data_IF_588624526754
#
_entry.id   IF_588624526754
#
_cell.length_a   1.000
_cell.length_b   1.000
_cell.length_c   1.000
_cell.angle_alpha   90.00
_cell.angle_beta   90.00
_cell.angle_gamma   90.00
#
_symmetry.space_group_name_H-M   'P 1'
#
loop_
_entity.id
_entity.type
_entity.pdbx_description
1 polymer ?
#
# COMPACT_ATOMS: atom_id res chain seq x y z
N UNK A 1 -25.64 6.54 43.25
CA UNK A 1 -24.38 5.95 42.36
C UNK A 1 -23.89 6.60 41.37
N UNK A 2 -23.71 7.64 41.69
CA UNK A 2 -23.47 8.90 40.39
C UNK A 2 -22.17 9.33 40.56
N UNK A 3 -20.64 9.45 41.43
CA UNK A 3 -19.54 9.90 41.87
C UNK A 3 -18.50 9.17 41.13
N UNK A 4 -18.82 8.03 40.52
CA UNK A 4 -17.89 7.35 40.16
C UNK A 4 -17.72 7.68 38.80
N UNK A 5 -18.74 7.70 37.96
CA UNK A 5 -18.84 8.18 36.52
C UNK A 5 -17.85 9.64 36.31
N UNK A 6 -18.29 10.70 37.02
CA UNK A 6 -17.44 11.88 37.59
C UNK A 6 -16.00 11.86 37.51
N UNK A 7 -15.31 10.81 38.44
CA UNK A 7 -13.73 10.81 38.62
C UNK A 7 -13.13 10.44 37.26
N UNK A 8 -13.88 8.95 36.64
CA UNK A 8 -13.39 7.93 35.62
C UNK A 8 -13.67 9.35 34.30
N UNK A 9 -14.51 10.02 34.31
CA UNK A 9 -14.78 10.60 33.27
C UNK A 9 -13.20 12.29 33.21
N UNK A 10 -13.24 12.67 34.58
CA UNK A 10 -11.92 13.28 34.69
C UNK A 10 -10.42 13.02 34.39
N UNK A 11 -10.25 11.88 35.20
CA UNK A 11 -8.90 11.02 34.88
C UNK A 11 -8.91 11.20 33.42
N UNK A 12 -9.96 10.38 32.36
CA UNK A 12 -9.86 10.33 30.67
C UNK A 12 -9.00 11.71 30.01
N UNK A 13 -9.65 12.61 30.79
CA UNK A 13 -9.37 13.71 30.09
C UNK A 13 -8.21 14.50 30.41
N UNK A 14 -7.74 14.02 31.80
CA UNK A 14 -6.43 14.41 32.54
C UNK A 14 -5.62 13.48 31.59
N UNK A 15 -5.80 12.67 31.61
CA UNK A 15 -4.58 11.70 30.91
C UNK A 15 -4.45 12.08 29.35
N UNK A 16 -5.66 12.23 28.14
CA UNK A 16 -5.60 12.67 27.21
C UNK A 16 -5.26 14.35 27.13
N UNK A 17 -5.46 14.77 28.28
CA UNK A 17 -5.20 16.56 28.14
C UNK A 17 -3.98 16.78 27.87
N UNK A 18 -3.42 15.81 28.58
CA UNK A 18 -1.90 15.74 29.76
C UNK A 18 -0.51 15.18 28.09
N UNK A 19 -1.12 14.14 27.68
CA UNK A 19 -0.11 13.75 26.53
C UNK A 19 -0.05 14.46 25.50
N UNK A 20 -1.57 15.29 24.77
CA UNK A 20 -1.44 16.63 24.12
C UNK A 20 -0.25 17.48 24.35
N UNK A 21 -0.53 18.10 25.76
CA UNK A 21 0.20 19.27 26.53
C UNK A 21 1.85 18.85 26.10
N UNK A 22 2.14 17.45 26.74
CA UNK A 22 3.43 17.15 26.48
C UNK A 22 4.17 16.89 24.99
N UNK A 23 3.43 16.54 24.19
CA UNK A 23 3.95 16.80 22.83
C UNK A 23 3.68 17.54 22.43
N UNK A 24 3.30 18.95 22.64
CA UNK A 24 2.94 20.31 22.12
C UNK A 24 4.11 21.11 22.05
N UNK A 25 5.10 20.77 24.00
CA UNK A 25 6.22 21.67 24.75
C UNK A 25 7.03 20.48 24.26
N UNK A 26 6.93 19.39 23.74
CA UNK A 26 8.40 18.90 23.12
C UNK A 26 9.22 19.59 21.75
N UNK A 27 8.29 20.34 21.45
CA UNK A 27 8.59 20.53 19.20
C UNK A 27 9.16 22.03 19.29
N UNK A 28 8.83 22.68 20.59
CA UNK A 28 9.37 24.50 20.43
C UNK A 28 10.87 24.84 21.02
N UNK A 29 11.93 23.42 20.75
CA UNK A 29 13.11 23.86 20.76
C UNK A 29 14.00 23.52 20.38
N UNK A 30 13.75 23.28 18.54
CA UNK A 30 14.91 22.98 17.87
C UNK A 30 14.81 23.88 16.50
N UNK A 31 14.50 25.44 16.60
CA UNK A 31 14.73 26.13 15.39
C UNK A 31 15.41 27.51 16.27
N UNK A 32 16.71 27.58 16.62
CA UNK A 32 17.64 28.80 16.43
C UNK A 32 18.33 29.15 14.96
N UNK A 33 17.53 30.07 14.18
CA UNK A 33 18.22 30.39 12.96
C UNK A 33 19.70 31.04 13.30
N UNK A 34 20.36 30.28 12.64
CA UNK A 34 21.99 30.85 12.90
C UNK A 34 21.69 32.30 11.58
N UNK A 35 21.46 33.30 11.89
CA UNK A 35 22.46 34.60 10.92
C UNK A 35 23.89 34.39 10.72
N UNK A 36 24.48 34.11 9.57
CA UNK A 36 25.56 34.69 9.06
C UNK A 36 25.16 34.45 7.77
N UNK A 37 26.04 35.32 6.61
CA UNK A 37 26.02 35.24 5.45
C UNK A 37 27.66 36.06 5.39
N UNK A 38 28.65 36.00 3.91
CA UNK A 38 28.15 36.00 2.66
C UNK A 38 29.05 34.73 2.04
N UNK A 39 28.73 34.62 1.02
CA UNK A 39 29.61 34.15 -0.65
C UNK A 39 31.08 34.19 -0.95
N UNK A 40 30.69 33.62 -2.07
CA UNK A 40 31.79 33.52 -3.23
C UNK A 40 33.06 32.25 -2.74
N UNK A 41 33.08 31.50 -4.05
CA UNK A 41 33.89 31.42 -4.90
C UNK A 41 33.78 30.32 -6.26
N UNK A 42 33.35 30.12 -7.28
CA UNK A 42 33.54 29.36 -8.33
C UNK A 42 35.26 29.28 -8.41
N UNK A 43 35.35 27.71 -8.57
CA UNK A 43 35.72 27.43 -9.61
C UNK A 43 35.99 25.62 -10.68
N UNK A 44 36.23 25.94 -11.70
CA UNK A 44 36.56 24.64 -12.57
C UNK A 44 37.34 23.80 -12.22
N UNK A 45 37.18 22.81 -13.14
CA UNK A 45 37.87 21.65 -13.57
C UNK A 45 39.47 21.34 -12.83
N UNK A 46 39.50 20.01 -13.02
CA UNK A 46 40.81 19.22 -12.88
C UNK A 46 40.80 17.49 -12.99
N UNK A 47 40.57 17.40 -14.05
CA UNK A 47 40.95 15.78 -14.18
C UNK A 47 42.75 15.67 -13.24
N UNK A 48 42.24 14.04 -13.07
CA UNK A 48 43.46 13.35 -12.93
C UNK A 48 43.10 11.85 -12.90
N UNK A 49 43.18 10.69 -13.64
CA UNK A 49 44.28 9.69 -13.62
C UNK A 49 43.25 8.49 -13.16
N UNK A 50 42.13 7.22 -13.87
CA UNK A 50 43.08 5.91 -13.84
C UNK A 50 43.62 5.02 -13.03
N UNK A 51 42.85 4.36 -12.80
CA UNK A 51 43.48 2.93 -12.26
C UNK A 51 42.23 1.59 -12.90
N UNK A 52 42.72 1.08 -13.84
CA UNK A 52 42.28 -0.18 -14.20
C UNK A 52 42.34 -1.37 -13.54
N UNK A 53 41.66 -1.95 -12.82
CA UNK A 53 41.76 -3.34 -12.16
C UNK A 53 40.33 -4.32 -13.15
N UNK A 54 40.66 -4.97 -14.16
CA UNK A 54 39.73 -6.34 -14.51
C UNK A 54 39.52 -7.19 -13.42
N UNK A 55 39.01 -7.64 -12.18
CA UNK A 55 38.65 -8.70 -11.82
C UNK A 55 37.53 -9.37 -11.92
N UNK A 56 37.93 -10.68 -12.78
CA UNK A 56 36.97 -11.37 -13.26
C UNK A 56 37.18 -12.24 -11.66
N UNK A 57 35.86 -12.22 -11.19
CA UNK A 57 35.72 -13.03 -9.84
C UNK A 57 34.66 -13.86 -10.43
N UNK A 58 35.15 -15.27 -10.61
CA UNK A 58 34.31 -16.29 -10.78
C UNK A 58 32.97 -16.57 -9.86
N UNK A 59 31.78 -16.63 -10.15
CA UNK A 59 30.51 -17.37 -9.08
C UNK A 59 31.23 -18.30 -8.77
N UNK A 60 31.26 -18.63 -7.01
CA UNK A 60 31.20 -19.62 -6.56
C UNK A 60 29.61 -20.56 -6.96
N UNK A 61 29.83 -21.90 -7.33
CA UNK A 61 28.42 -22.60 -7.42
C UNK A 61 27.41 -22.08 -6.20
N UNK A 62 26.51 -21.91 -7.14
CA UNK A 62 24.62 -22.17 -6.18
C UNK A 62 25.13 -23.62 -5.99
N UNK A 63 24.87 -24.01 -4.52
CA UNK A 63 24.51 -25.19 -4.34
C UNK A 63 22.63 -25.63 -5.82
N UNK A 64 22.78 -26.25 -6.16
CA UNK A 64 21.23 -26.68 -6.74
C UNK A 64 20.34 -26.81 -5.91
N UNK A 65 19.37 -25.89 -5.63
CA UNK A 65 18.43 -26.01 -5.04
C UNK A 65 17.75 -27.14 -5.28
N UNK A 66 16.91 -28.18 -4.32
CA UNK A 66 16.52 -29.12 -4.32
C UNK A 66 15.53 -28.31 -5.17
N UNK A 67 14.77 -29.06 -5.67
CA UNK A 67 13.17 -28.62 -6.60
C UNK A 67 12.19 -29.30 -5.05
N UNK A 68 11.70 -27.84 -4.63
CA UNK A 68 10.95 -27.66 -3.83
C UNK A 68 9.26 -27.98 -5.03
N UNK A 69 9.26 -28.63 -5.89
CA UNK A 69 7.91 -28.73 -6.48
C UNK A 69 7.76 -30.87 -7.08
N UNK A 70 7.71 -31.30 -5.92
CA UNK A 70 6.70 -32.17 -5.94
C UNK A 70 6.26 -32.90 -4.47
N UNK A 71 5.19 -31.61 -4.10
CA UNK A 71 4.43 -31.74 -2.94
C UNK A 71 2.95 -31.94 -3.33
N UNK A 72 2.76 -32.56 -3.72
CA UNK A 72 1.55 -33.06 -3.69
C UNK A 72 0.28 -32.31 -3.89
N UNK A 73 0.36 -32.24 -5.41
CA UNK A 73 -1.42 -31.17 -5.79
C UNK A 73 -2.72 -32.26 -5.45
N UNK A 74 -2.56 -32.43 -5.04
CA UNK A 74 -4.03 -33.55 -4.58
C UNK A 74 -3.50 -33.47 -3.03
N UNK A 75 -5.28 -33.31 -2.25
CA UNK A 75 -5.50 -33.21 -1.14
C UNK A 75 -5.14 -34.69 -0.49
N UNK A 76 -3.99 -34.88 0.53
CA UNK A 76 -3.04 -35.93 0.73
C UNK A 76 -3.46 -36.59 1.50
N UNK A 77 -3.90 -37.71 1.60
CA UNK A 77 -4.20 -39.38 2.10
C UNK A 77 -2.98 -38.83 3.60
N UNK A 78 -3.65 -38.54 4.72
CA UNK A 78 -2.58 -38.38 6.00
C UNK A 78 -3.29 -39.29 6.92
N UNK A 79 -1.97 -40.92 6.89
CA UNK A 79 -2.44 -41.49 8.69
C UNK A 79 -2.26 -40.93 9.54
N UNK A 80 -3.36 -41.26 10.68
CA UNK A 80 -3.38 -41.07 12.19
C UNK A 80 -2.79 -42.40 12.32
N UNK A 81 -1.46 -42.78 13.18
CA UNK A 81 -1.32 -43.70 13.65
C UNK A 81 -0.98 -43.26 15.62
N UNK A 82 -1.81 -44.31 15.83
CA UNK A 82 -1.89 -44.53 17.70
C UNK A 82 -0.60 -45.61 17.65
N UNK A 83 0.06 -45.29 18.31
CA UNK A 83 1.16 -45.90 19.22
C UNK A 83 2.01 -45.74 20.08
N UNK A 84 1.37 -46.29 21.52
CA UNK A 84 1.43 -46.52 22.64
C UNK A 84 1.34 -45.16 23.43
N UNK A 85 -0.23 -44.68 23.26
CA UNK A 85 -1.03 -43.35 23.69
C UNK A 85 -0.42 -42.48 22.93
N UNK A 86 0.70 -42.03 22.01
CA UNK A 86 0.71 -41.38 21.32
C UNK A 86 0.47 -41.30 19.66
N UNK A 87 0.13 -39.98 19.05
CA UNK A 87 -0.77 -39.96 17.92
C UNK A 87 0.43 -39.35 17.37
N UNK A 88 0.68 -39.96 16.18
CA UNK A 88 1.80 -39.82 14.84
C UNK A 88 1.22 -39.90 13.40
N UNK A 89 1.34 -38.48 12.93
CA UNK A 89 0.56 -38.14 11.85
C UNK A 89 1.97 -38.63 10.14
N UNK A 90 2.06 -39.08 9.72
CA UNK A 90 2.43 -39.77 8.84
C UNK A 90 2.17 -39.66 7.47
N UNK A 91 2.72 -39.10 6.14
CA UNK A 91 2.14 -39.62 5.27
C UNK A 91 2.43 -41.07 4.35
N UNK A 92 2.87 -42.06 5.12
CA UNK A 92 3.23 -43.37 4.81
C UNK A 92 2.02 -44.43 5.76
N UNK A 93 2.50 -45.22 5.66
CA UNK A 93 1.54 -46.62 5.96
C UNK A 93 2.06 -46.90 7.86
N UNK A 94 1.09 -46.75 8.79
CA UNK A 94 1.87 -46.99 9.88
C UNK A 94 2.25 -48.18 10.31
N UNK A 95 3.37 -47.95 11.40
CA UNK A 95 4.31 -49.15 11.90
C UNK A 95 3.51 -50.29 12.46
N UNK A 96 4.14 -51.64 12.37
CA UNK A 96 3.51 -52.86 12.18
C UNK A 96 3.07 -52.99 13.90
N UNK A 97 1.73 -52.66 14.58
CA UNK A 97 1.15 -51.97 15.89
C UNK A 97 0.27 -51.44 16.26
N UNK A 98 0.55 -50.36 15.13
CA UNK A 98 0.02 -49.11 15.42
C UNK A 98 -1.40 -49.09 15.31
N UNK A 99 -2.80 -48.17 15.67
CA UNK A 99 -3.99 -48.44 14.98
C UNK A 99 -3.78 -47.36 14.15
N UNK A 100 -4.08 -47.39 12.69
CA UNK A 100 -4.03 -46.37 11.31
C UNK A 100 -5.91 -46.12 10.99
N UNK A 101 -5.79 -44.10 11.41
CA UNK A 101 -7.24 -43.62 11.36
C UNK A 101 -6.55 -43.30 10.08
N UNK A 102 -7.16 -43.18 9.05
CA UNK A 102 -7.03 -42.60 7.23
C UNK A 102 -7.69 -41.25 7.80
N UNK A 103 -7.43 -40.24 7.12
CA UNK A 103 -7.53 -38.84 7.27
C UNK A 103 -7.68 -38.34 5.77
N UNK A 104 -9.03 -37.52 5.34
CA UNK A 104 -8.99 -37.02 4.17
C UNK A 104 -8.63 -35.34 4.56
N UNK A 105 -7.32 -34.93 3.83
CA UNK A 105 -7.41 -33.84 4.04
C UNK A 105 -7.69 -32.92 2.50
N UNK A 106 -9.13 -32.25 3.26
CA UNK A 106 -9.73 -30.98 1.91
C UNK A 106 -8.44 -30.05 2.24
N UNK A 107 -8.03 -29.42 1.10
CA UNK A 107 -7.28 -28.41 1.21
C UNK A 107 -7.98 -26.78 0.65
N UNK A 108 -8.76 -26.21 2.00
CA UNK A 108 -9.26 -25.24 1.88
C UNK A 108 -8.15 -24.10 2.06
N UNK A 109 -7.47 -23.76 1.22
CA UNK A 109 -6.60 -22.38 1.03
C UNK A 109 -7.51 -20.83 1.03
N UNK A 110 -8.11 -20.94 2.27
CA UNK A 110 -8.38 -19.28 2.90
C UNK A 110 -9.47 -18.46 2.22
N UNK A 111 -9.76 -19.34 0.74
CA UNK A 111 -11.11 -18.31 0.12
C UNK A 111 -12.05 -19.45 0.07
N UNK A 112 -13.24 -19.21 0.24
CA UNK A 112 -14.15 -19.90 0.61
C UNK A 112 -14.67 -19.19 -0.95
N UNK A 113 -14.32 -19.44 -2.23
CA UNK A 113 -14.98 -19.53 -3.61
C UNK A 113 -16.31 -20.29 -3.66
N UNK A 114 -17.23 -19.44 -3.88
CA UNK A 114 -18.81 -19.94 -4.46
C UNK A 114 -18.75 -21.22 -5.41
N UNK A 115 -19.25 -22.53 -5.30
CA UNK A 115 -19.53 -23.07 -6.47
C UNK A 115 -19.81 -22.63 -7.74
N UNK A 116 -19.40 -23.18 -8.60
CA UNK A 116 -19.02 -22.13 -9.80
C UNK A 116 -20.51 -21.99 -10.44
N UNK A 117 -21.48 -23.02 -10.35
CA UNK A 117 -23.14 -22.89 -10.33
C UNK A 117 -23.17 -21.34 -10.33
N UNK A 118 -23.28 -21.12 -8.29
CA UNK A 118 -23.42 -19.83 -8.09
C UNK A 118 -22.62 -18.36 -8.79
N UNK A 119 -21.28 -19.24 -9.29
CA UNK A 119 -21.05 -17.78 -10.03
C UNK A 119 -21.52 -17.49 -11.42
N UNK A 120 -22.38 -18.09 -12.05
CA UNK A 120 -22.46 -18.12 -13.47
C UNK A 120 -24.09 -17.05 -13.18
N UNK A 121 -24.92 -17.81 -11.72
CA UNK A 121 -25.82 -16.64 -11.39
C UNK A 121 -25.51 -15.47 -10.92
N UNK A 122 -24.32 -15.44 -10.32
CA UNK A 122 -23.99 -14.10 -9.77
C UNK A 122 -23.35 -13.06 -11.09
N UNK A 123 -22.95 -13.71 -11.95
CA UNK A 123 -22.53 -12.71 -12.91
C UNK A 123 -23.93 -12.50 -14.18
N UNK A 124 -25.02 -13.25 -14.22
CA UNK A 124 -25.87 -13.19 -15.18
C UNK A 124 -26.70 -12.16 -14.39
N UNK A 125 -26.63 -11.93 -12.93
CA UNK A 125 -27.23 -10.97 -12.45
C UNK A 125 -26.56 -9.12 -12.34
N UNK A 126 -24.89 -9.52 -12.30
CA UNK A 126 -24.18 -8.19 -12.33
C UNK A 126 -24.33 -7.79 -13.68
N UNK A 127 -24.35 -8.74 -14.89
CA UNK A 127 -24.70 -8.11 -15.97
C UNK A 127 -26.38 -7.16 -16.30
N UNK A 128 -27.02 -8.52 -15.73
CA UNK A 128 -28.30 -7.62 -16.04
C UNK A 128 -28.58 -6.12 -15.27
N UNK A 129 -28.02 -5.75 -13.88
CA UNK A 129 -28.04 -4.78 -13.31
C UNK A 129 -27.11 -3.47 -14.01
N UNK A 130 -26.21 -4.37 -14.53
CA UNK A 130 -25.40 -2.91 -15.49
C UNK A 130 -26.01 -2.53 -16.66
N UNK A 131 -26.60 -3.49 -17.40
CA UNK A 131 -27.81 -3.49 -18.69
C UNK A 131 -28.63 -2.08 -18.00
N UNK A 132 -29.47 -2.64 -16.55
CA UNK A 132 -30.59 -1.38 -16.41
C UNK A 132 -29.28 0.01 -16.32
N UNK A 133 -28.77 -0.11 -16.31
CA UNK A 133 -28.09 1.42 -15.52
C UNK A 133 -27.41 1.83 -17.01
N UNK A 134 -27.07 1.26 -18.04
CA UNK A 134 -26.55 1.57 -19.32
C UNK A 134 -27.83 2.22 -20.03
N UNK A 135 -28.97 1.77 -19.15
CA UNK A 135 -30.37 2.24 -20.37
C UNK A 135 -30.82 3.47 -19.87
N UNK A 136 -30.46 4.03 -18.85
CA UNK A 136 -31.09 5.08 -17.68
C UNK A 136 -30.06 6.47 -18.14
N UNK A 137 -28.62 5.90 -18.32
CA UNK A 137 -27.62 6.93 -18.79
C UNK A 137 -27.72 7.24 -20.36
N UNK A 138 -28.86 6.59 -21.22
CA UNK A 138 -28.55 6.67 -22.84
C UNK A 138 -29.22 7.84 -23.64
N UNK A 139 -29.75 8.52 -22.60
CA UNK A 139 -30.61 9.90 -22.93
C UNK A 139 -29.58 11.30 -23.07
N UNK A 140 -28.23 10.91 -22.64
CA UNK A 140 -27.04 12.43 -22.48
C UNK A 140 -26.27 11.82 -24.02
N UNK A 141 -26.79 12.09 -24.95
CA UNK A 141 -25.65 12.44 -25.82
C UNK A 141 -25.14 13.75 -25.67
N UNK A 142 -24.33 13.80 -25.10
CA UNK A 142 -23.26 15.09 -24.86
C UNK A 142 -22.42 15.13 -25.72
N UNK A 143 -22.60 16.07 -26.42
CA UNK A 143 -21.13 16.57 -27.67
C UNK A 143 -20.11 16.28 -27.25
N UNK A 144 -19.43 15.34 -27.38
CA UNK A 144 -17.99 14.98 -27.36
C UNK A 144 -17.11 15.53 -28.25
N UNK A 145 -17.07 16.33 -28.15
CA UNK A 145 -16.27 17.52 -29.54
C UNK A 145 -15.09 18.37 -28.57
N UNK A 146 -15.30 19.32 -27.59
CA UNK A 146 -14.32 19.97 -27.23
C UNK A 146 -14.76 21.18 -25.78
N UNK A 147 -15.62 21.38 -25.72
CA UNK A 147 -15.87 21.26 -24.12
C UNK A 147 -15.72 19.95 -23.33
N UNK A 148 -15.54 18.77 -23.60
CA UNK A 148 -15.69 17.33 -22.88
C UNK A 148 -14.31 17.92 -22.31
N UNK A 149 -12.99 17.77 -23.73
CA UNK A 149 -11.83 17.75 -23.31
C UNK A 149 -11.32 19.09 -22.61
N UNK A 150 -12.00 20.09 -22.61
CA UNK A 150 -11.40 20.94 -21.34
C UNK A 150 -11.80 21.27 -20.09
N UNK A 151 -13.10 20.64 -20.07
CA UNK A 151 -13.49 20.01 -18.72
C UNK A 151 -12.80 19.18 -17.91
N UNK A 152 -12.50 18.23 -18.84
CA UNK A 152 -11.11 16.91 -18.25
C UNK A 152 -10.30 17.59 -18.19
N UNK A 153 -9.40 18.51 -18.57
CA UNK A 153 -8.44 19.36 -18.54
C UNK A 153 -8.49 20.05 -17.25
N UNK A 154 -9.89 20.62 -16.91
CA UNK A 154 -9.61 21.55 -15.75
C UNK A 154 -9.87 20.72 -14.55
N UNK A 155 -10.57 19.92 -14.32
CA UNK A 155 -10.67 18.37 -13.68
C UNK A 155 -9.14 18.14 -13.00
N UNK A 156 -8.14 17.97 -14.15
CA UNK A 156 -7.08 17.22 -13.81
C UNK A 156 -6.11 18.16 -13.00
N UNK A 157 -6.20 19.50 -13.44
CA UNK A 157 -5.28 20.38 -13.34
C UNK A 157 -5.72 20.95 -11.54
N UNK A 158 -7.29 20.93 -11.29
CA UNK A 158 -7.81 21.07 -9.86
C UNK A 158 -7.04 19.61 -9.04
N UNK A 159 -7.04 18.63 -9.33
CA UNK A 159 -6.42 17.20 -8.67
C UNK A 159 -5.14 17.33 -8.67
N UNK A 160 -4.21 18.04 -9.66
CA UNK A 160 -3.11 18.43 -9.60
C UNK A 160 -2.37 19.34 -8.36
N UNK A 161 -3.46 20.57 -8.46
CA UNK A 161 -3.21 21.64 -7.39
C UNK A 161 -3.48 20.87 -5.87
N UNK A 162 -4.91 20.09 -5.84
CA UNK A 162 -5.12 19.52 -4.44
C UNK A 162 -4.02 18.67 -3.91
N UNK A 163 -2.68 17.57 -4.87
CA UNK A 163 -1.96 17.64 -4.72
C UNK A 163 -0.94 18.33 -4.35
N UNK A 164 -0.54 19.32 -4.74
CA UNK A 164 0.37 20.34 -4.67
C UNK A 164 -0.08 20.56 -3.30
N UNK A 165 -0.97 21.17 -2.81
CA UNK A 165 -1.62 21.65 -1.65
C UNK A 165 -1.09 20.61 -0.45
N UNK A 166 -1.61 19.28 -0.64
CA UNK A 166 -1.11 18.00 0.41
C UNK A 166 -0.02 17.80 0.73
N UNK A 167 0.84 18.10 -0.32
CA UNK A 167 2.32 18.19 -0.14
C UNK A 167 2.87 19.36 0.90
N UNK A 168 2.28 20.72 0.63
CA UNK A 168 2.54 21.63 1.83
C UNK A 168 1.84 21.76 2.51
N UNK A 169 1.35 21.13 3.07
CA UNK A 169 0.90 20.58 4.05
C UNK A 169 1.56 19.86 5.43
N UNK A 170 2.54 19.16 4.54
CA UNK A 170 3.79 18.45 5.57
C UNK A 170 5.49 19.40 5.39
N UNK A 171 5.69 19.47 6.54
CA UNK A 171 6.87 19.75 6.73
C UNK A 171 8.24 19.34 5.77
N UNK A 172 7.99 20.61 4.78
CA UNK A 172 9.67 20.39 3.67
C UNK A 172 10.14 21.84 3.69
N UNK A 173 11.50 21.17 3.33
CA UNK A 173 12.50 22.32 2.73
C UNK A 173 11.99 23.32 2.05
N UNK A 174 12.51 24.60 2.91
CA UNK A 174 12.61 25.75 1.40
C UNK A 174 12.40 25.50 0.58
N UNK A 175 13.61 24.95 -0.49
CA UNK A 175 13.37 24.68 -1.50
C UNK A 175 11.90 23.77 -2.08
N UNK A 176 11.49 22.79 -1.80
CA UNK A 176 10.28 22.22 -1.61
C UNK A 176 9.56 22.99 -1.75
N UNK A 177 9.14 23.66 -0.64
CA UNK A 177 8.21 24.72 -0.82
C UNK A 177 8.15 25.64 -1.68
N UNK A 178 9.06 26.47 -2.33
CA UNK A 178 9.45 26.88 -3.37
C UNK A 178 8.95 26.41 -4.43
N UNK A 179 9.73 24.93 -4.79
CA UNK A 179 9.04 24.70 -6.08
C UNK A 179 7.68 24.47 -5.96
N UNK A 180 7.26 23.90 -4.80
CA UNK A 180 5.70 23.50 -4.56
C UNK A 180 5.03 25.09 -4.99
N UNK A 181 5.29 26.50 -4.66
CA UNK A 181 4.47 27.25 -5.08
C UNK A 181 4.51 27.72 -6.80
N UNK A 182 5.70 27.72 -7.12
CA UNK A 182 5.98 28.08 -8.33
C UNK A 182 4.96 27.03 -9.44
N UNK A 183 4.61 25.45 -8.85
CA UNK A 183 3.90 24.52 -9.51
C UNK A 183 2.61 25.01 -9.58
N UNK A 184 2.70 25.27 -8.64
CA UNK A 184 0.91 25.74 -8.23
C UNK A 184 0.61 26.99 -9.03
N UNK A 185 1.60 27.91 -8.99
CA UNK A 185 1.48 28.89 -10.17
C UNK A 185 1.65 28.79 -11.28
N UNK A 186 1.85 27.62 -11.82
CA UNK A 186 1.84 27.59 -13.13
C UNK A 186 0.67 26.53 -13.82
N UNK A 187 0.13 25.60 -12.77
CA UNK A 187 -1.02 25.28 -12.77
C UNK A 187 -2.44 26.07 -12.87
N UNK A 188 -2.23 27.32 -12.26
CA UNK A 188 -3.15 28.27 -12.08
C UNK A 188 -3.22 28.50 -13.18
N UNK A 189 -2.16 29.42 -14.05
CA UNK A 189 -1.59 30.01 -14.98
C UNK A 189 -2.36 28.57 -16.10
N UNK A 190 -2.25 28.02 -16.45
CA UNK A 190 -3.04 26.46 -17.07
C UNK A 190 -4.48 27.07 -17.37
N UNK A 191 -5.33 26.84 -15.94
CA UNK A 191 -6.12 26.63 -15.75
C UNK A 191 -6.66 28.00 -16.35
N UNK A 192 -6.39 29.16 -16.31
CA UNK A 192 -7.23 30.66 -16.50
C UNK A 192 -6.64 30.65 -18.36
N UNK A 193 -5.35 30.24 -18.85
CA UNK A 193 -5.02 29.84 -20.31
C UNK A 193 -6.50 29.01 -20.45
N UNK A 194 -7.17 28.21 -20.30
CA UNK A 194 -7.88 27.03 -20.69
C UNK A 194 -9.57 27.37 -20.73
N UNK A 195 -9.81 28.56 -19.74
CA UNK A 195 -11.27 29.40 -19.28
C UNK A 195 -11.93 28.24 -18.28
N UNK A 196 -10.80 27.62 -17.30
CA UNK A 196 -11.29 26.72 -16.09
C UNK A 196 -11.54 28.76 -15.11
#
# INVERSE_FOLDING_TARGET
>A
MQKHTLFSFGLALALVGGGVFLLNNSMSGFWQPSEDAPASSTNEANSVISIREPVNAALPDQPKRASLDERSAAGGMINKCLIEEKTVYVDQKCPTGATAQEIHLYDTAGVISPPKADLQVLTVQRKAAEAEEHQAGRNQVVTVGASQSKSNQCAFLDRHVEYLDSMARQPQSGSTQDWIRDEKSKTRDRQASLGC
#
